data_IF_215011344769
#
_entry.id   IF_215011344769
#
_cell.length_a   1.000
_cell.length_b   1.000
_cell.length_c   1.000
_cell.angle_alpha   90.00
_cell.angle_beta   90.00
_cell.angle_gamma   90.00
#
_symmetry.space_group_name_H-M   'P 1'
#
loop_
_entity.id
_entity.type
_entity.pdbx_description
1 polymer ?
#
# COMPACT_ATOMS: atom_id res chain seq x y z
N UNK A 1 -17.13 -5.41 -12.31
CA UNK A 1 -16.38 -4.44 -12.35
C UNK A 1 -15.00 -4.34 -12.58
N UNK A 2 -14.70 -5.57 -13.06
CA UNK A 2 -13.83 -6.03 -14.18
C UNK A 2 -13.92 -5.12 -15.33
N UNK A 3 -14.89 -5.10 -15.97
CA UNK A 3 -15.14 -4.59 -17.14
C UNK A 3 -15.14 -2.91 -17.28
N UNK A 4 -15.79 -2.28 -16.12
CA UNK A 4 -15.19 -1.11 -15.59
C UNK A 4 -14.08 -0.28 -15.56
N UNK A 5 -13.11 -1.07 -14.80
CA UNK A 5 -11.33 -0.82 -15.37
C UNK A 5 -11.26 -1.00 -15.91
N UNK A 6 -11.75 -2.00 -17.31
CA UNK A 6 -10.81 -2.36 -18.46
C UNK A 6 -11.47 -1.03 -19.53
N UNK A 7 -12.69 -0.60 -19.07
CA UNK A 7 -12.89 0.44 -19.50
C UNK A 7 -12.49 2.14 -19.91
N UNK A 8 -12.03 2.66 -18.38
CA UNK A 8 -11.45 2.76 -17.99
C UNK A 8 -9.52 3.14 -18.41
N UNK A 9 -9.37 1.71 -18.22
CA UNK A 9 -8.07 1.93 -18.80
C UNK A 9 -7.77 2.45 -20.33
N UNK A 10 -9.04 1.67 -21.45
CA UNK A 10 -9.57 2.21 -22.67
C UNK A 10 -9.35 3.20 -22.89
N UNK A 11 -9.84 3.91 -22.12
CA UNK A 11 -10.16 5.47 -21.85
C UNK A 11 -9.05 6.52 -22.37
N UNK A 12 -8.33 5.95 -21.08
CA UNK A 12 -6.99 6.42 -21.32
C UNK A 12 -5.77 6.02 -22.11
N UNK A 13 -6.07 5.21 -22.88
CA UNK A 13 -5.12 4.54 -23.75
C UNK A 13 -3.72 3.92 -22.89
N UNK A 14 -4.15 3.30 -21.61
CA UNK A 14 -3.11 2.56 -21.00
C UNK A 14 -2.88 1.44 -20.98
N UNK A 15 -3.71 0.54 -21.85
CA UNK A 15 -3.74 -0.84 -22.06
C UNK A 15 -2.38 -1.73 -21.69
N UNK A 16 -1.48 -1.08 -22.45
CA UNK A 16 0.02 -1.62 -22.13
C UNK A 16 0.67 -0.90 -20.67
N UNK A 17 0.27 -0.41 -20.10
CA UNK A 17 0.36 -0.07 -18.74
C UNK A 17 0.60 -1.05 -17.37
N UNK A 18 -1.53 -1.20 -17.70
CA UNK A 18 -2.21 -1.72 -16.77
C UNK A 18 -2.48 -3.03 -17.11
N UNK A 19 -2.41 -3.85 -15.83
CA UNK A 19 -3.08 -4.99 -15.90
C UNK A 19 -4.03 -5.38 -14.75
N UNK A 20 -5.22 -5.95 -15.45
CA UNK A 20 -6.29 -6.26 -14.63
C UNK A 20 -6.84 -7.36 -14.13
N UNK A 21 -6.52 -8.01 -13.17
CA UNK A 21 -6.70 -9.36 -13.07
C UNK A 21 -7.78 -9.09 -11.74
N UNK A 22 -9.10 -10.05 -12.17
CA UNK A 22 -10.56 -10.31 -11.27
C UNK A 22 -10.39 -11.43 -9.95
N UNK A 23 -8.90 -12.27 -10.24
CA UNK A 23 -8.85 -13.15 -9.10
C UNK A 23 -6.87 -13.58 -9.32
N UNK A 24 -6.34 -13.65 -8.23
CA UNK A 24 -4.70 -14.35 -8.39
C UNK A 24 -4.34 -14.77 -7.29
N UNK A 25 -3.62 -15.40 -7.05
CA UNK A 25 -2.81 -16.13 -5.90
C UNK A 25 -1.65 -16.07 -6.26
N UNK A 26 -1.17 -14.97 -7.26
CA UNK A 26 -0.22 -14.01 -6.77
C UNK A 26 0.60 -13.33 -6.08
N UNK A 27 0.09 -12.53 -5.23
CA UNK A 27 0.15 -11.54 -4.78
C UNK A 27 1.20 -11.97 -3.77
N UNK A 28 1.37 -12.64 -3.57
CA UNK A 28 3.49 -12.08 -2.73
C UNK A 28 3.87 -11.85 -3.71
N UNK A 29 3.93 -12.94 -5.03
CA UNK A 29 4.88 -12.60 -6.22
C UNK A 29 4.87 -11.29 -6.45
N UNK A 30 3.55 -10.39 -6.73
CA UNK A 30 3.67 -9.37 -7.11
C UNK A 30 3.85 -8.24 -6.64
N UNK A 31 3.83 -8.23 -4.77
CA UNK A 31 4.49 -7.60 -4.13
C UNK A 31 5.67 -7.49 -4.26
N UNK A 32 6.26 -8.57 -4.61
CA UNK A 32 7.96 -8.45 -4.36
C UNK A 32 8.74 -8.09 -5.35
N UNK A 33 7.92 -7.41 -6.75
CA UNK A 33 8.18 -7.30 -7.90
C UNK A 33 7.81 -5.18 -7.69
N UNK A 34 7.05 -4.65 -7.06
CA UNK A 34 6.47 -3.43 -6.47
C UNK A 34 6.83 -2.67 -5.85
N UNK A 35 6.84 -1.50 -6.14
CA UNK A 35 7.47 -0.30 -5.25
C UNK A 35 6.60 0.32 -4.29
N UNK A 36 5.31 0.39 -4.51
CA UNK A 36 4.28 0.63 -3.53
C UNK A 36 3.06 -0.25 -3.77
N UNK A 37 2.31 -0.04 -2.93
CA UNK A 37 0.52 -0.46 -2.67
C UNK A 37 -0.03 0.05 -2.34
N UNK A 38 -1.39 0.38 -3.02
CA UNK A 38 -2.59 1.17 -2.29
C UNK A 38 -4.10 -0.53 -2.06
N UNK A 39 -3.94 -0.20 -0.70
CA UNK A 39 -5.36 -0.97 -0.25
C UNK A 39 -5.63 -0.38 1.15
N UNK A 40 -6.75 -1.05 1.76
CA UNK A 40 -6.62 -0.98 3.01
C UNK A 40 -5.75 -1.88 3.78
N UNK A 41 -5.87 -1.10 5.05
CA UNK A 41 -4.44 -1.26 5.77
C UNK A 41 -5.38 -2.83 6.71
N UNK A 42 -5.51 -3.85 6.40
CA UNK A 42 -6.03 -5.00 6.69
C UNK A 42 -4.68 -5.80 7.51
N UNK A 43 -4.68 -6.47 9.01
CA UNK A 43 -3.67 -7.03 9.51
C UNK A 43 -2.79 -7.99 8.37
N UNK A 44 -3.42 -8.90 7.47
CA UNK A 44 -2.70 -9.80 7.17
C UNK A 44 -1.96 -9.13 5.84
N UNK A 45 -2.53 -7.98 4.84
CA UNK A 45 -2.23 -7.23 3.83
C UNK A 45 -0.78 -6.10 4.57
N UNK A 46 -1.14 -5.51 5.60
CA UNK A 46 -0.26 -4.84 5.97
C UNK A 46 1.11 -5.75 6.50
N UNK A 47 1.05 -6.55 7.20
CA UNK A 47 2.43 -7.75 7.45
C UNK A 47 3.23 -7.89 6.22
N UNK A 48 2.16 -7.99 5.43
CA UNK A 48 3.07 -8.61 3.86
C UNK A 48 3.62 -7.23 3.22
N UNK A 49 2.92 -6.51 3.32
CA UNK A 49 3.43 -5.13 2.95
C UNK A 49 4.94 -4.60 3.40
N UNK A 50 4.80 -4.83 4.45
CA UNK A 50 6.24 -4.87 5.93
C UNK A 50 6.87 -5.52 5.44
N UNK A 51 6.67 -6.99 5.37
CA UNK A 51 7.68 -8.29 4.57
C UNK A 51 8.34 -7.58 3.54
N UNK A 52 7.81 -7.25 2.43
CA UNK A 52 8.05 -7.19 1.01
C UNK A 52 8.93 -5.76 0.75
N UNK A 53 9.18 -5.34 2.02
CA UNK A 53 9.70 -3.52 2.25
C UNK A 53 8.49 -2.27 0.98
N UNK A 54 7.47 -3.21 1.11
CA UNK A 54 6.35 -2.11 0.55
C UNK A 54 5.87 -0.85 1.20
N UNK A 55 6.09 0.28 0.74
CA UNK A 55 5.16 1.56 1.22
C UNK A 55 3.60 1.06 0.87
N UNK A 56 2.53 1.83 1.61
CA UNK A 56 1.19 1.72 1.32
C UNK A 56 0.74 3.04 1.24
N UNK A 57 -0.27 3.50 0.23
CA UNK A 57 -1.55 4.03 0.20
C UNK A 57 -2.45 3.45 0.81
N UNK A 58 -2.84 3.98 1.73
CA UNK A 58 -3.76 3.54 2.67
C UNK A 58 -5.06 4.08 2.23
N UNK A 59 -6.47 3.23 2.12
CA UNK A 59 -7.38 3.67 1.60
C UNK A 59 -8.71 3.22 2.10
N UNK A 60 -10.13 4.31 2.63
CA UNK A 60 -10.75 3.71 3.19
C UNK A 60 -11.15 2.05 4.10
N UNK A 61 -10.01 3.02 5.09
CA UNK A 61 -9.77 1.77 6.46
C UNK A 61 -11.23 1.84 7.02
N UNK A 62 -11.35 0.46 7.49
CA UNK A 62 -12.69 -0.01 8.36
C UNK A 62 -12.41 0.80 10.14
N UNK A 63 -13.61 1.51 10.14
CA UNK A 63 -13.21 1.92 11.62
C UNK A 63 -13.19 1.07 12.75
N UNK A 64 -12.56 1.14 13.61
CA UNK A 64 -11.54 0.40 14.22
C UNK A 64 -9.89 -0.18 14.48
N UNK A 65 -9.80 -1.48 14.12
CA UNK A 65 -8.44 -2.12 13.77
C UNK A 65 -7.82 -1.82 12.21
N UNK A 66 -8.28 -0.94 11.27
CA UNK A 66 -7.82 -0.83 10.17
C UNK A 66 -7.42 0.46 10.61
N UNK A 67 -8.26 1.59 11.08
CA UNK A 67 -7.55 2.99 11.20
C UNK A 67 -6.20 3.15 12.19
N UNK A 68 -6.68 1.77 13.10
CA UNK A 68 -5.65 1.86 13.93
C UNK A 68 -4.31 1.56 12.84
N UNK A 69 -4.21 0.72 12.20
CA UNK A 69 -3.28 -0.25 11.14
C UNK A 69 -2.70 1.28 10.43
N UNK A 70 -3.10 1.49 9.99
CA UNK A 70 -3.56 3.13 9.10
C UNK A 70 -2.41 4.33 10.15
N UNK A 71 -2.85 3.99 11.23
CA UNK A 71 -1.80 5.67 12.23
C UNK A 71 -1.19 4.76 12.30
N UNK A 72 -0.83 3.58 12.70
CA UNK A 72 0.35 3.04 12.90
C UNK A 72 1.54 3.15 11.77
N UNK A 73 1.34 2.82 10.49
CA UNK A 73 1.77 2.84 9.33
C UNK A 73 2.20 4.29 8.69
N UNK A 74 1.41 5.16 9.22
CA UNK A 74 1.61 6.72 8.92
C UNK A 74 2.57 7.05 9.98
N UNK A 75 2.76 7.11 11.34
CA UNK A 75 3.57 7.29 12.08
C UNK A 75 4.65 6.95 12.27
N UNK A 76 5.14 5.46 11.21
CA UNK A 76 6.47 4.97 11.43
C UNK A 76 6.52 5.24 10.03
N UNK A 77 6.22 6.24 8.82
CA UNK A 77 6.47 6.60 7.92
C UNK A 77 6.87 5.90 6.68
N UNK A 78 6.01 4.54 6.75
CA UNK A 78 5.74 3.51 5.73
C UNK A 78 4.29 3.66 4.69
N UNK A 79 3.48 4.83 5.41
CA UNK A 79 2.45 4.52 4.36
C UNK A 79 1.85 5.81 4.83
N UNK A 80 1.09 6.04 3.95
CA UNK A 80 -0.04 7.39 3.78
C UNK A 80 -1.20 7.27 3.58
N UNK A 81 -1.75 7.55 4.31
CA UNK A 81 -3.57 7.66 4.57
C UNK A 81 -4.08 8.80 3.53
N UNK A 82 -4.44 8.34 2.83
CA UNK A 82 -5.27 8.91 1.65
C UNK A 82 -7.01 9.20 2.36
N UNK A 83 -7.19 10.45 3.43
CA UNK A 83 -8.24 10.64 3.47
C UNK A 83 -9.47 11.30 2.72
N UNK A 84 -10.66 11.21 2.83
CA UNK A 84 -11.74 12.02 2.16
C UNK A 84 -11.38 13.14 1.59
N UNK A 85 -10.54 14.15 2.51
CA UNK A 85 -10.43 15.61 2.00
C UNK A 85 -8.97 15.93 1.38
N UNK A 86 -8.37 14.75 1.10
CA UNK A 86 -7.14 14.83 0.20
C UNK A 86 -7.32 14.34 -1.13
N UNK A 87 -6.84 15.00 -2.14
CA UNK A 87 -7.02 15.06 -3.37
C UNK A 87 -6.14 13.36 -4.39
N UNK A 88 -6.92 12.00 -4.50
CA UNK A 88 -5.97 11.23 -4.82
C UNK A 88 -4.56 11.60 -6.01
N UNK A 89 -4.93 12.31 -6.78
CA UNK A 89 -3.98 12.79 -7.61
C UNK A 89 -3.28 13.29 -7.33
N UNK A 90 -3.16 14.37 -6.25
CA UNK A 90 -2.03 15.00 -5.84
C UNK A 90 -1.09 14.00 -5.13
N UNK A 91 -1.70 13.16 -4.34
CA UNK A 91 -0.99 12.33 -3.08
C UNK A 91 0.43 11.42 -4.10
N UNK A 92 -0.64 10.96 -5.59
CA UNK A 92 -0.12 10.10 -6.03
C UNK A 92 0.97 10.83 -6.89
N UNK A 93 0.81 12.06 -7.53
CA UNK A 93 1.81 12.76 -8.35
C UNK A 93 2.94 13.28 -6.92
N UNK A 94 2.61 13.68 -6.11
CA UNK A 94 3.87 14.12 -5.12
C UNK A 94 4.52 12.58 -5.29
N UNK A 95 4.22 11.79 -5.04
CA UNK A 95 5.01 10.34 -4.63
C UNK A 95 5.70 9.94 -6.48
N UNK A 96 5.16 10.06 -7.49
CA UNK A 96 5.64 9.85 -8.76
C UNK A 96 7.02 11.19 -9.09
N UNK A 97 6.50 12.05 -8.89
CA UNK A 97 7.11 13.02 -9.01
C UNK A 97 8.60 13.51 -8.04
N UNK A 98 8.39 12.74 -6.87
CA UNK A 98 9.34 12.88 -5.73
C UNK A 98 10.24 11.27 -5.43
N UNK A 99 10.81 10.73 -5.98
CA UNK A 99 11.66 9.61 -6.22
C UNK A 99 11.93 9.51 -4.94
N UNK A 100 12.62 10.58 -3.87
CA UNK A 100 13.28 10.49 -2.69
C UNK A 100 12.29 10.11 -1.85
N UNK A 101 11.46 10.61 -1.55
CA UNK A 101 10.10 10.05 -0.94
C UNK A 101 9.42 8.64 -0.92
N UNK A 102 9.59 8.28 -2.03
CA UNK A 102 9.59 6.34 -2.06
C UNK A 102 10.28 6.11 -1.51
N UNK A 103 11.60 6.36 -1.40
CA UNK A 103 12.80 5.29 -1.09
C UNK A 103 13.12 5.56 0.34
N UNK A 104 12.87 6.63 0.83
CA UNK A 104 12.19 7.11 2.12
C UNK A 104 11.68 6.42 3.20
N UNK A 105 10.19 6.02 2.16
CA UNK A 105 9.10 5.17 2.37
C UNK A 105 9.97 3.68 2.54
N UNK A 106 10.50 3.10 1.84
CA UNK A 106 11.14 2.11 1.58
C UNK A 106 12.26 1.71 2.49
N UNK A 107 12.93 2.92 2.40
CA UNK A 107 13.51 2.59 3.82
C UNK A 107 13.12 2.67 5.04
N UNK A 108 11.96 3.63 5.67
CA UNK A 108 11.61 3.27 6.93
C UNK A 108 11.13 1.82 6.98
N UNK A 109 10.19 1.29 5.86
CA UNK A 109 9.70 -0.39 5.71
C UNK A 109 10.99 -0.85 6.10
N UNK A 110 12.06 -0.65 5.78
CA UNK A 110 13.24 -2.17 5.90
C UNK A 110 13.70 -1.60 7.20
N UNK A 111 13.72 -0.36 7.63
CA UNK A 111 13.69 -0.06 8.87
C UNK A 111 13.13 -0.94 10.24
N UNK A 112 11.96 -0.81 9.78
CA UNK A 112 11.09 -1.51 10.72
C UNK A 112 10.68 -2.87 10.45
N UNK A 113 10.83 -3.02 9.27
CA UNK A 113 10.97 -4.97 9.46
C UNK A 113 12.18 -5.12 10.10
N UNK A 114 13.74 -5.14 10.29
CA UNK A 114 14.58 -5.45 10.99
C UNK A 114 14.51 -4.97 11.86
N UNK A 115 13.85 -4.20 12.72
CA UNK A 115 13.86 -3.78 13.99
C UNK A 115 12.78 -4.31 14.95
N UNK A 116 11.98 -5.43 13.79
CA UNK A 116 11.08 -6.64 14.47
C UNK A 116 10.89 -7.01 13.46
N UNK A 117 10.74 -8.53 14.17
CA UNK A 117 10.85 -10.05 13.21
C UNK A 117 9.04 -9.90 12.82
N UNK A 118 8.86 -10.33 11.66
CA UNK A 118 7.73 -10.30 11.00
C UNK A 118 6.59 -10.77 11.61
N UNK A 119 7.20 -12.28 12.54
CA UNK A 119 5.81 -12.03 13.69
C UNK A 119 5.24 -11.38 14.77
N UNK A 120 6.54 -10.53 15.40
CA UNK A 120 6.07 -9.17 15.96
C UNK A 120 5.09 -8.23 15.48
N UNK A 121 5.45 -8.07 14.50
CA UNK A 121 4.88 -7.02 13.25
C UNK A 121 3.34 -7.03 13.02
N UNK A 122 3.08 -8.62 12.75
CA UNK A 122 2.27 -9.43 12.85
C UNK A 122 1.09 -9.06 14.18
N UNK A 123 1.63 -9.66 15.22
CA UNK A 123 1.60 -9.67 16.91
C UNK A 123 1.02 -8.10 17.30
N UNK A 124 1.58 -7.41 16.57
CA UNK A 124 1.51 -5.68 16.78
C UNK A 124 0.22 -5.27 15.97
N UNK A 125 0.26 -5.82 14.92
CA UNK A 125 -1.31 -5.61 14.07
C UNK A 125 -2.31 -5.89 13.79
N UNK A 126 -2.34 -6.94 14.39
CA UNK A 126 -3.13 -8.07 14.96
C UNK A 126 -4.21 -7.51 16.08
N UNK A 127 -3.35 -7.27 17.12
CA UNK A 127 -3.80 -7.44 18.13
C UNK A 127 -4.81 -6.05 18.43
N UNK A 128 -4.31 -4.84 17.48
CA UNK A 128 -4.98 -3.58 17.71
C UNK A 128 -6.83 -4.18 17.59
#
# INVERSE_FOLDING_TARGET
MKECFENIVKQYKKEDMVKILEYTNQVPELMSISDLVVSKPGGLTTSESLASNLPMIIINPIPGQEEENAEFLESKGTGIWLRKDNSPYETFKNIIDNPKKLEEMKENTNILAKKHSTEDICKTILSF
#
